data_IF_444360593513
#
_entry.id   IF_444360593513
#
_cell.length_a   1.000
_cell.length_b   1.000
_cell.length_c   1.000
_cell.angle_alpha   90.00
_cell.angle_beta   90.00
_cell.angle_gamma   90.00
#
_symmetry.space_group_name_H-M   'P 1'
#
loop_
_entity.id
_entity.type
_entity.pdbx_description
1 polymer ?
#
# COMPACT_ATOMS: atom_id res chain seq x y z
N UNK A 1 -26.29 -22.47 7.88
CA UNK A 1 -25.39 -22.51 6.73
C UNK A 1 -24.59 -21.49 6.63
N UNK A 2 -23.38 -22.31 6.28
CA UNK A 2 -22.18 -21.16 6.14
C UNK A 2 -22.40 -19.69 5.09
N UNK A 3 -22.03 -18.68 5.72
CA UNK A 3 -22.00 -17.37 4.29
C UNK A 3 -20.95 -17.46 3.99
N UNK A 4 -20.72 -17.43 2.82
CA UNK A 4 -19.40 -17.23 1.96
C UNK A 4 -19.89 -16.07 0.85
N UNK A 5 -19.08 -14.99 0.80
CA UNK A 5 -19.42 -13.64 -0.09
C UNK A 5 -17.44 -13.28 0.06
N UNK A 6 -17.50 -12.72 -1.39
CA UNK A 6 -16.07 -11.98 -1.61
C UNK A 6 -16.19 -11.15 -2.85
N UNK A 7 -15.45 -10.36 -2.18
CA UNK A 7 -15.36 -9.02 -3.23
C UNK A 7 -13.66 -8.48 -3.42
N UNK A 8 -13.67 -8.26 -4.95
CA UNK A 8 -11.97 -7.95 -4.90
C UNK A 8 -12.16 -6.46 -5.69
N UNK A 9 -11.55 -5.70 -5.76
CA UNK A 9 -10.81 -4.27 -6.34
C UNK A 9 -9.76 -3.93 -6.80
N UNK A 10 -9.81 -3.23 -7.40
CA UNK A 10 -7.95 -2.66 -8.14
C UNK A 10 -8.37 -0.94 -8.05
N UNK A 11 -8.47 0.11 -7.10
CA UNK A 11 -8.47 1.26 -7.17
C UNK A 11 -7.25 1.92 -7.58
N UNK A 12 -7.10 2.79 -8.79
CA UNK A 12 -5.93 2.56 -9.10
C UNK A 12 -5.78 4.25 -8.27
N UNK A 13 -4.23 3.92 -7.53
CA UNK A 13 -3.41 4.71 -6.68
C UNK A 13 -2.57 5.73 -7.52
N UNK A 14 -2.21 7.11 -7.28
CA UNK A 14 -1.13 7.37 -7.71
C UNK A 14 0.04 7.08 -7.20
N UNK A 15 1.30 7.27 -7.92
CA UNK A 15 2.67 6.94 -7.39
C UNK A 15 3.43 8.49 -7.16
N UNK A 16 4.52 8.59 -6.07
CA UNK A 16 5.12 9.75 -6.03
C UNK A 16 6.42 9.62 -6.68
N UNK A 17 6.79 10.57 -7.17
CA UNK A 17 7.84 11.30 -7.69
C UNK A 17 9.20 11.92 -7.37
N UNK A 18 10.33 11.23 -7.95
CA UNK A 18 11.22 12.13 -7.35
C UNK A 18 11.38 13.51 -7.89
N UNK A 19 12.00 14.08 -7.07
CA UNK A 19 12.40 15.29 -7.65
C UNK A 19 13.47 15.88 -8.69
N UNK A 20 13.67 16.68 -9.41
CA UNK A 20 14.39 17.27 -10.21
C UNK A 20 15.94 16.93 -9.63
N UNK A 21 16.21 17.59 -8.17
CA UNK A 21 17.49 17.35 -7.91
C UNK A 21 17.76 15.81 -7.72
N UNK A 22 16.45 14.79 -6.88
CA UNK A 22 17.15 13.74 -6.61
C UNK A 22 17.39 12.85 -7.80
N UNK A 23 16.76 13.44 -9.16
CA UNK A 23 17.11 12.55 -10.32
C UNK A 23 18.59 12.66 -11.12
N UNK A 24 19.07 14.51 -10.61
CA UNK A 24 20.07 14.46 -11.06
C UNK A 24 21.49 14.17 -10.08
N UNK A 25 21.17 13.77 -8.85
CA UNK A 25 22.19 13.05 -8.01
C UNK A 25 21.52 11.76 -8.04
N UNK A 26 20.66 10.85 -9.12
CA UNK A 26 20.95 9.51 -9.23
C UNK A 26 21.73 9.15 -10.41
N UNK A 27 21.75 9.82 -11.01
CA UNK A 27 22.58 10.12 -12.25
C UNK A 27 23.49 10.35 -12.02
N UNK A 28 24.45 11.18 -10.98
CA UNK A 28 25.95 11.14 -10.73
C UNK A 28 26.24 10.03 -10.11
N UNK A 29 25.24 9.91 -9.06
CA UNK A 29 25.62 8.24 -8.50
C UNK A 29 25.56 7.38 -9.10
N UNK A 30 25.13 7.13 -10.31
CA UNK A 30 25.13 6.04 -11.28
C UNK A 30 26.39 5.86 -12.23
N UNK A 31 26.88 6.92 -12.35
CA UNK A 31 27.73 7.59 -13.66
C UNK A 31 29.11 6.70 -13.20
N UNK A 32 29.25 6.99 -11.68
CA UNK A 32 30.62 6.55 -11.10
C UNK A 32 30.24 5.22 -10.94
N UNK A 33 31.64 4.24 -11.03
CA UNK A 33 31.21 2.23 -11.14
C UNK A 33 31.45 2.40 -9.44
N UNK A 34 30.34 0.97 -8.92
CA UNK A 34 30.73 0.62 -7.79
C UNK A 34 30.22 -0.14 -7.55
N UNK A 35 29.88 -0.57 -6.17
CA UNK A 35 29.23 -2.24 -5.72
C UNK A 35 27.89 -1.71 -5.47
N UNK A 36 26.89 -2.40 -5.38
CA UNK A 36 26.00 -1.76 -4.81
C UNK A 36 25.63 -1.86 -2.85
N UNK A 37 25.82 -0.17 -2.92
CA UNK A 37 25.50 0.02 -1.78
C UNK A 37 24.11 0.76 -1.68
N UNK A 38 23.88 1.35 -0.10
CA UNK A 38 22.42 2.26 -0.06
C UNK A 38 21.73 3.30 -0.57
N UNK A 39 23.33 4.30 -1.12
CA UNK A 39 23.39 5.47 -1.74
C UNK A 39 22.52 4.88 -3.37
N UNK A 40 23.63 3.89 -4.07
CA UNK A 40 23.64 3.52 -5.62
C UNK A 40 22.57 2.73 -5.60
N UNK A 41 21.48 1.78 -4.65
CA UNK A 41 20.00 1.69 -4.58
C UNK A 41 19.32 2.23 -4.54
N UNK A 42 19.20 3.40 -3.92
CA UNK A 42 18.11 4.57 -4.32
C UNK A 42 18.38 5.31 -5.15
N UNK A 43 19.65 5.59 -5.60
CA UNK A 43 19.86 6.52 -7.02
C UNK A 43 18.93 5.42 -8.47
N UNK A 44 19.07 4.00 -8.36
CA UNK A 44 19.03 3.96 -9.24
C UNK A 44 16.98 3.23 -8.76
N UNK A 45 16.78 2.74 -7.67
CA UNK A 45 15.28 3.09 -7.54
C UNK A 45 14.38 4.34 -8.20
N UNK A 46 15.12 5.32 -7.95
CA UNK A 46 14.84 6.64 -7.87
C UNK A 46 14.20 7.13 -9.95
N UNK A 47 15.50 6.55 -10.60
CA UNK A 47 15.23 6.31 -11.78
C UNK A 47 14.20 5.33 -12.18
N UNK A 48 14.25 4.29 -11.83
CA UNK A 48 13.26 3.29 -11.79
C UNK A 48 11.78 3.95 -11.46
N UNK A 49 11.30 4.58 -10.53
CA UNK A 49 9.74 5.41 -10.12
C UNK A 49 9.80 6.69 -10.95
N UNK A 50 11.03 6.75 -11.49
CA UNK A 50 10.80 8.07 -12.69
C UNK A 50 10.25 7.51 -13.88
N UNK A 51 10.61 6.54 -14.31
CA UNK A 51 10.21 6.03 -15.53
C UNK A 51 8.95 4.78 -15.30
N UNK A 52 8.74 4.21 -14.55
CA UNK A 52 7.50 3.34 -13.98
C UNK A 52 6.05 4.52 -13.83
N UNK A 53 4.62 3.86 -14.17
CA UNK A 53 3.85 3.86 -13.97
C UNK A 53 3.23 5.13 -12.99
N UNK A 54 2.80 6.52 -13.60
CA UNK A 54 2.19 7.72 -12.62
C UNK A 54 0.76 7.01 -11.92
N UNK A 55 -0.11 5.59 -11.84
CA UNK A 55 -0.65 5.47 -10.83
C UNK A 55 -0.40 3.76 -11.27
N UNK A 56 -1.21 3.18 -10.13
CA UNK A 56 -1.09 1.63 -10.24
C UNK A 56 -2.04 0.98 -9.73
N UNK A 57 -3.18 0.06 -10.51
CA UNK A 57 -4.11 -0.52 -9.83
C UNK A 57 -3.53 -1.51 -8.74
N UNK A 58 -4.07 -1.53 -7.85
CA UNK A 58 -3.73 -1.77 -6.59
C UNK A 58 -4.89 -3.14 -6.23
N UNK A 59 -4.78 -4.23 -5.74
CA UNK A 59 -5.22 -5.49 -5.96
C UNK A 59 -5.43 -5.37 -4.13
N UNK A 60 -7.16 -4.95 -4.03
CA UNK A 60 -7.66 -4.94 -2.86
C UNK A 60 -8.66 -6.21 -2.65
N UNK A 61 -8.81 -6.86 -1.49
CA UNK A 61 -9.57 -8.49 -1.46
C UNK A 61 -10.44 -8.41 -0.14
N UNK A 62 -11.72 -8.19 0.12
CA UNK A 62 -12.51 -8.84 1.41
C UNK A 62 -12.90 -10.08 0.55
N UNK A 63 -12.86 -11.27 1.89
CA UNK A 63 -12.99 -12.63 2.26
C UNK A 63 -13.98 -12.79 3.50
N UNK A 64 -15.56 -13.33 3.16
CA UNK A 64 -16.28 -13.68 4.50
C UNK A 64 -16.45 -15.02 4.37
N UNK A 65 -16.27 -15.66 5.57
CA UNK A 65 -16.35 -17.34 5.86
C UNK A 65 -16.88 -17.20 7.29
N UNK A 66 -18.20 -17.26 6.98
CA UNK A 66 -19.19 -17.24 8.36
C UNK A 66 -19.25 -15.86 8.79
N UNK A 67 -18.60 -15.67 10.47
CA UNK A 67 -19.00 -14.37 11.05
C UNK A 67 -17.54 -13.28 10.36
N UNK A 68 -16.86 -14.06 10.50
CA UNK A 68 -14.80 -13.98 10.10
C UNK A 68 -15.29 -12.87 9.01
N UNK A 69 -14.56 -11.90 9.19
CA UNK A 69 -13.95 -11.09 7.58
C UNK A 69 -12.58 -10.89 7.64
N UNK A 70 -11.70 -11.25 5.88
CA UNK A 70 -10.62 -10.68 6.06
C UNK A 70 -10.69 -10.04 4.81
N UNK A 71 -9.88 -8.75 5.20
CA UNK A 71 -9.06 -7.89 4.29
C UNK A 71 -8.07 -8.23 4.00
N UNK A 72 -7.55 -7.66 2.76
CA UNK A 72 -6.74 -7.71 2.30
C UNK A 72 -5.84 -6.63 1.33
N UNK A 73 -4.38 -6.26 1.71
CA UNK A 73 -3.83 -5.25 0.91
C UNK A 73 -2.43 -5.65 0.35
N UNK A 74 -1.96 -5.46 -0.68
CA UNK A 74 -0.69 -5.60 -1.25
C UNK A 74 0.21 -5.18 -0.71
N UNK A 75 0.86 -4.82 0.28
CA UNK A 75 2.08 -3.40 1.11
C UNK A 75 1.84 -4.46 2.12
N UNK A 76 3.32 -3.56 2.82
CA UNK A 76 3.82 -3.83 4.21
C UNK A 76 2.77 -3.05 4.64
N UNK A 77 2.02 -3.12 5.78
CA UNK A 77 1.03 -2.48 6.12
C UNK A 77 1.87 -2.66 7.73
N UNK A 78 1.07 -1.05 7.68
CA UNK A 78 1.44 -0.38 9.54
C UNK A 78 0.31 -1.18 10.82
N UNK A 79 0.55 -1.22 11.46
CA UNK A 79 -0.28 -1.65 12.49
C UNK A 79 -1.01 -1.05 12.96
N UNK A 80 -1.07 0.17 12.84
CA UNK A 80 -2.79 1.29 12.94
C UNK A 80 -3.55 0.49 12.04
N UNK A 81 -3.16 0.78 11.01
CA UNK A 81 -3.91 0.44 9.45
C UNK A 81 -4.55 -0.76 10.09
N UNK A 82 -4.56 -2.13 10.44
CA UNK A 82 -5.17 -3.06 10.85
C UNK A 82 -6.05 -3.32 12.00
N UNK A 83 -5.17 -2.38 13.34
CA UNK A 83 -6.31 -2.05 14.04
C UNK A 83 -7.38 -1.10 13.66
N UNK A 84 -7.77 -0.03 13.12
CA UNK A 84 -8.45 0.96 12.54
C UNK A 84 -9.40 -0.13 11.50
N UNK A 85 -8.57 -1.11 10.88
CA UNK A 85 -9.83 -1.83 9.55
C UNK A 85 -10.55 -2.81 10.55
N UNK A 86 -9.98 -3.19 11.72
CA UNK A 86 -10.64 -4.02 12.78
C UNK A 86 -11.75 -3.40 13.53
N UNK A 87 -11.42 -2.03 13.65
CA UNK A 87 -12.20 -1.03 14.90
C UNK A 87 -13.49 -1.12 13.74
N UNK A 88 -13.10 -0.50 12.11
CA UNK A 88 -14.07 0.05 11.30
C UNK A 88 -15.19 -1.10 11.17
N UNK A 89 -14.47 -2.29 10.93
CA UNK A 89 -15.45 -3.31 9.98
C UNK A 89 -16.84 -3.28 10.89
N UNK A 90 -17.77 -3.73 10.01
CA UNK A 90 -19.14 -4.21 10.39
C UNK A 90 -19.29 -5.40 10.54
N UNK A 91 -18.55 -6.23 9.85
CA UNK A 91 -18.48 -7.76 10.03
C UNK A 91 -17.29 -7.94 11.16
N UNK A 92 -17.66 -9.12 12.16
CA UNK A 92 -16.88 -9.40 13.37
C UNK A 92 -16.99 -11.08 13.68
N UNK A 93 -15.94 -11.43 13.63
CA UNK A 93 -14.46 -10.79 13.86
C UNK A 93 -13.79 -10.73 12.90
N UNK A 94 -12.98 -9.04 12.62
CA UNK A 94 -11.93 -8.77 11.28
C UNK A 94 -10.46 -8.88 11.23
N UNK A 95 -9.88 -9.45 10.90
CA UNK A 95 -8.29 -8.95 10.04
C UNK A 95 -8.09 -8.48 9.20
N UNK A 96 -6.77 -7.82 9.16
CA UNK A 96 -6.23 -7.41 7.56
C UNK A 96 -4.94 -8.22 7.66
N UNK A 97 -5.07 -8.72 5.68
CA UNK A 97 -3.51 -10.04 5.94
C UNK A 97 -2.71 -8.75 4.75
N UNK A 98 -1.79 -8.55 5.48
CA UNK A 98 -0.52 -7.57 4.83
C UNK A 98 0.09 -8.72 3.62
N UNK A 99 0.30 -8.23 2.31
CA UNK A 99 0.98 -8.74 0.72
C UNK A 99 0.62 -9.67 0.92
N UNK A 100 -0.82 -9.58 0.40
CA UNK A 100 -1.67 -10.39 -0.41
C UNK A 100 -1.94 -9.44 -2.17
N UNK A 101 -2.31 -10.63 -3.24
CA UNK A 101 -1.87 -10.55 -4.00
C UNK A 101 -0.81 -9.72 -5.23
N UNK A 102 0.19 -8.94 -4.54
CA UNK A 102 1.16 -8.03 -4.88
C UNK A 102 2.25 -7.71 -3.59
N UNK A 103 3.11 -7.35 -4.28
CA UNK A 103 4.21 -6.36 -3.48
C UNK A 103 4.34 -4.60 -3.45
N UNK A 104 3.52 -3.72 -2.85
CA UNK A 104 3.56 -2.20 -3.19
C UNK A 104 4.40 -1.62 -2.17
N UNK A 105 5.47 -2.21 -1.55
CA UNK A 105 6.00 -1.38 -0.95
C UNK A 105 5.09 -1.19 0.81
N UNK A 106 6.25 0.02 1.44
CA UNK A 106 5.58 0.45 2.69
C UNK A 106 4.27 1.34 2.70
N UNK A 107 3.30 0.58 3.49
CA UNK A 107 1.62 1.67 3.58
C UNK A 107 2.00 2.44 4.96
N UNK A 108 2.48 3.73 5.38
CA UNK A 108 2.64 4.34 6.32
C UNK A 108 0.98 5.35 6.08
N UNK A 109 0.82 5.62 6.63
CA UNK A 109 0.24 6.78 7.15
C UNK A 109 0.16 8.18 7.03
N UNK A 110 -0.62 8.83 6.52
CA UNK A 110 -0.61 10.23 6.10
C UNK A 110 0.49 10.91 7.43
N UNK A 111 -0.03 10.76 8.71
CA UNK A 111 0.97 10.84 9.50
C UNK A 111 1.84 10.44 10.53
N UNK A 112 2.42 9.10 9.62
CA UNK A 112 3.47 8.55 9.75
C UNK A 112 4.59 9.23 8.35
N UNK A 113 3.67 9.77 7.56
CA UNK A 113 4.91 10.33 6.45
C UNK A 113 5.17 11.69 6.99
N UNK A 114 4.44 12.29 7.51
CA UNK A 114 4.67 13.24 8.50
C UNK A 114 6.03 13.20 9.60
N UNK A 115 5.66 12.09 10.32
CA UNK A 115 7.06 11.74 11.35
C UNK A 115 7.99 11.23 10.72
N UNK A 116 8.24 11.30 9.27
CA UNK A 116 8.92 10.22 8.74
C UNK A 116 9.61 8.92 9.06
N UNK A 117 10.86 8.32 8.70
CA UNK A 117 11.17 6.88 9.05
C UNK A 117 11.52 6.02 7.71
N UNK A 118 12.04 5.11 8.14
CA UNK A 118 12.56 3.96 6.76
C UNK A 118 11.41 4.34 5.63
N UNK A 119 9.80 3.38 6.21
CA UNK A 119 8.88 3.26 5.51
C UNK A 119 8.65 4.17 4.76
N UNK A 120 8.91 5.42 5.27
CA UNK A 120 8.48 6.75 4.44
C UNK A 120 9.08 7.24 3.24
N UNK A 121 10.82 6.77 3.30
CA UNK A 121 11.04 7.41 2.33
C UNK A 121 10.83 7.14 0.84
N UNK A 122 11.10 8.13 -0.05
CA UNK A 122 10.63 7.90 -1.25
C UNK A 122 11.32 6.72 -2.58
N UNK A 123 10.70 5.76 -3.00
CA UNK A 123 11.36 4.42 -3.25
C UNK A 123 11.25 3.07 -2.36
N UNK A 124 11.08 3.53 -1.21
CA UNK A 124 10.91 2.28 -0.16
C UNK A 124 9.37 2.10 0.45
N UNK A 125 9.03 3.81 -0.16
CA UNK A 125 7.27 3.81 -0.11
C UNK A 125 7.25 4.27 -1.46
N UNK A 126 6.46 3.78 -2.32
CA UNK A 126 6.16 4.76 -3.92
C UNK A 126 4.70 5.20 -3.75
N UNK A 127 3.37 4.61 -3.10
CA UNK A 127 2.30 5.23 -3.26
C UNK A 127 2.06 6.41 -2.92
N UNK A 128 1.19 7.38 -2.91
CA UNK A 128 0.58 8.45 -2.87
C UNK A 128 0.44 8.66 -1.22
N UNK A 129 1.07 9.43 -0.33
CA UNK A 129 0.98 9.87 1.18
C UNK A 129 -0.33 9.41 1.03
N UNK A 130 -1.78 9.47 0.94
CA UNK A 130 -2.97 9.28 1.23
C UNK A 130 -3.34 8.02 0.51
N UNK A 131 -2.61 7.02 0.10
CA UNK A 131 -2.98 5.83 0.08
C UNK A 131 -3.60 5.01 1.20
N UNK A 132 -3.38 4.87 1.91
CA UNK A 132 -3.71 4.37 2.94
C UNK A 132 -4.86 4.23 3.33
N UNK A 133 -5.42 5.79 3.39
CA UNK A 133 -6.58 6.13 3.56
C UNK A 133 -7.56 5.66 2.70
N UNK A 134 -7.49 5.64 1.39
CA UNK A 134 -8.11 5.47 0.26
C UNK A 134 -8.29 4.09 0.47
N UNK A 135 -7.50 3.07 0.22
CA UNK A 135 -7.42 1.84 -0.10
C UNK A 135 -8.02 0.99 1.81
N UNK A 136 -7.96 1.54 2.66
CA UNK A 136 -8.59 0.96 4.14
C UNK A 136 -10.22 1.27 3.86
N UNK A 137 -10.66 2.94 3.17
CA UNK A 137 -11.90 2.91 2.94
C UNK A 137 -12.63 2.32 1.63
N UNK A 138 -11.96 2.08 0.76
CA UNK A 138 -12.24 0.92 -0.13
C UNK A 138 -12.56 -0.19 0.38
N UNK A 139 -11.54 -0.60 1.25
CA UNK A 139 -11.88 -1.87 1.63
C UNK A 139 -12.81 -2.22 2.84
N UNK A 140 -13.11 -0.86 3.28
CA UNK A 140 -14.81 -1.04 4.47
C UNK A 140 -16.02 -0.76 3.76
N UNK A 141 -15.80 -0.46 2.67
CA UNK A 141 -17.22 -0.18 1.38
C UNK A 141 -17.14 -1.69 0.83
N UNK A 142 -16.23 -2.76 0.58
CA UNK A 142 -16.16 -3.64 0.51
C UNK A 142 -16.74 -4.87 1.71
N UNK A 143 -16.30 -4.65 2.57
CA UNK A 143 -17.01 -5.17 3.73
C UNK A 143 -18.48 -4.99 4.03
N UNK A 144 -19.09 -4.02 3.48
CA UNK A 144 -20.24 -3.78 4.01
C UNK A 144 -20.60 -4.09 2.62
N UNK A 145 -20.25 -5.15 1.25
CA UNK A 145 -21.09 -5.36 0.33
C UNK A 145 -21.11 -6.73 0.51
N UNK A 146 -20.03 -7.42 1.90
CA UNK A 146 -20.45 -8.88 1.10
C UNK A 146 -21.22 -8.99 3.08
N UNK A 147 -21.96 -8.15 3.86
CA UNK A 147 -22.79 -8.28 4.56
C UNK A 147 -23.56 -8.62 4.22
N UNK A 148 -24.32 -9.71 4.87
CA UNK A 148 -25.76 -10.23 4.70
C UNK A 148 -26.69 -9.12 4.51
N UNK A 149 -27.68 -9.22 3.67
CA UNK A 149 -28.78 -8.32 3.40
C UNK A 149 -29.69 -9.52 4.72
N UNK A 150 -29.83 -8.31 5.68
CA UNK A 150 -30.74 -9.03 6.78
C UNK A 150 -31.63 -8.69 5.86
#
# INVERSE_FOLDING_TARGET
RLTLAASYREPVIATRRPSAEQLAWAKEMLAKPGKPDVPRVYAQRFEDLACGAASVPTPLQVLRIGQVCIGSLPNEVFCEIGLEFRQRSPVQPAFLVSLAHGYFDYLPTPKQHELGGYETWLATNRLEPKASEKMLDALLEMVAEVRDPK
#
